data_IF_790079268302
#
_entry.id   IF_790079268302
#
_cell.length_a   1.000
_cell.length_b   1.000
_cell.length_c   1.000
_cell.angle_alpha   90.00
_cell.angle_beta   90.00
_cell.angle_gamma   90.00
#
_symmetry.space_group_name_H-M   'P 1'
#
loop_
_entity.id
_entity.type
_entity.pdbx_description
1 polymer ?
#
# COMPACT_ATOMS: atom_id res chain seq x y z
N UNK A 1 12.88 17.30 6.06
CA UNK A 1 12.11 16.22 7.10
C UNK A 1 12.22 14.92 7.01
N UNK A 2 12.79 14.25 7.85
CA UNK A 2 13.13 12.50 7.58
C UNK A 2 11.90 12.24 7.49
N UNK A 3 11.90 11.30 5.89
CA UNK A 3 10.59 10.83 5.49
C UNK A 3 10.57 9.52 6.56
N UNK A 4 9.71 9.11 7.50
CA UNK A 4 9.11 8.07 8.20
C UNK A 4 8.78 6.93 7.48
N UNK A 5 9.24 6.74 5.99
CA UNK A 5 8.84 6.29 5.31
C UNK A 5 8.88 4.17 5.33
N UNK A 6 7.88 3.67 5.59
CA UNK A 6 7.92 2.60 6.28
C UNK A 6 6.63 1.55 5.31
N UNK A 7 7.25 0.59 4.82
CA UNK A 7 6.34 -0.75 4.40
C UNK A 7 5.95 -1.47 5.12
N UNK A 8 4.88 -1.98 5.40
CA UNK A 8 4.02 -3.04 6.01
C UNK A 8 3.04 -4.14 5.46
N UNK A 9 2.89 -5.27 5.89
CA UNK A 9 2.28 -6.16 5.37
C UNK A 9 1.45 -6.40 6.87
N UNK A 10 -0.11 -6.61 6.06
CA UNK A 10 -1.22 -6.88 7.40
C UNK A 10 -1.63 -8.02 7.45
N UNK A 11 -2.18 -8.47 8.42
CA UNK A 11 -3.08 -9.59 8.56
C UNK A 11 -3.68 -10.65 7.30
N UNK A 12 -4.64 -9.43 6.91
CA UNK A 12 -5.12 -9.12 5.80
C UNK A 12 -4.14 -9.87 4.15
N UNK A 13 -3.00 -9.87 4.61
CA UNK A 13 -1.74 -10.10 3.44
C UNK A 13 -2.08 -8.97 2.52
N UNK A 14 -2.80 -7.71 3.28
CA UNK A 14 -2.49 -6.23 2.29
C UNK A 14 -0.88 -5.79 2.22
N UNK A 15 -0.18 -5.23 1.50
CA UNK A 15 1.22 -4.10 1.48
C UNK A 15 0.54 -3.20 1.43
N UNK A 16 1.61 -2.09 2.47
CA UNK A 16 1.30 -0.98 2.21
C UNK A 16 2.98 -0.20 2.47
N UNK A 17 2.24 1.17 1.75
CA UNK A 17 3.66 1.77 2.56
C UNK A 17 2.77 3.33 3.25
N UNK A 18 3.52 3.63 4.05
CA UNK A 18 3.06 4.62 5.07
C UNK A 18 4.20 5.65 5.54
N UNK A 19 4.22 7.42 5.34
CA UNK A 19 4.58 7.81 5.94
C UNK A 19 4.00 8.51 7.57
N UNK A 20 4.56 7.55 8.00
CA UNK A 20 4.49 7.72 10.20
C UNK A 20 4.26 9.13 10.39
N UNK A 21 3.16 9.19 10.64
CA UNK A 21 3.06 10.85 10.78
C UNK A 21 2.54 10.63 12.49
N UNK A 22 2.99 11.26 13.48
CA UNK A 22 3.37 11.31 15.24
C UNK A 22 1.80 12.21 15.59
N UNK A 23 0.56 11.40 15.68
CA UNK A 23 -0.50 12.10 16.73
C UNK A 23 -0.72 11.40 18.05
N UNK A 24 -1.35 12.40 18.77
CA UNK A 24 -1.46 12.08 20.15
C UNK A 24 -2.43 10.85 20.62
N UNK A 25 -3.54 10.74 19.77
CA UNK A 25 -4.73 9.87 19.58
C UNK A 25 -3.52 8.48 19.47
N UNK A 26 -3.30 8.27 18.55
CA UNK A 26 -2.98 7.06 17.17
C UNK A 26 -1.57 6.22 17.98
N UNK A 27 -0.75 7.29 18.82
CA UNK A 27 0.64 6.43 19.49
C UNK A 27 -0.33 6.22 20.81
N UNK A 28 -1.66 7.08 21.53
CA UNK A 28 -1.87 6.50 22.77
C UNK A 28 -2.55 5.14 22.68
N UNK A 29 -2.82 4.75 21.09
CA UNK A 29 -4.09 4.09 21.08
C UNK A 29 -3.35 2.83 20.17
N UNK A 30 -1.96 2.39 20.04
CA UNK A 30 -0.75 1.78 19.05
C UNK A 30 -1.47 1.63 17.56
N UNK A 31 -2.05 3.04 17.11
CA UNK A 31 -2.90 3.06 15.57
C UNK A 31 -1.25 3.28 14.99
N UNK A 32 -1.16 2.89 13.56
CA UNK A 32 -0.20 3.23 12.92
C UNK A 32 -1.14 4.64 12.08
N UNK A 33 -0.34 5.78 11.91
CA UNK A 33 -1.10 6.78 11.24
C UNK A 33 -0.13 7.68 10.85
N UNK A 34 -1.08 8.01 9.15
CA UNK A 34 -0.20 8.99 8.66
C UNK A 34 -0.53 9.21 6.97
N UNK A 35 0.32 9.30 5.99
CA UNK A 35 0.08 9.03 4.51
C UNK A 35 0.05 7.73 4.03
N UNK A 36 -0.59 7.51 3.79
CA UNK A 36 -0.93 6.04 3.14
C UNK A 36 -1.10 5.84 1.34
N UNK A 37 -0.17 4.32 1.25
CA UNK A 37 -0.55 3.79 -0.36
C UNK A 37 -0.40 2.52 -0.05
N UNK A 38 -1.74 2.01 -0.62
CA UNK A 38 -1.62 0.30 -0.83
C UNK A 38 -1.05 -0.13 -1.93
N UNK A 39 0.22 -1.02 -1.88
CA UNK A 39 0.14 -1.51 -2.98
C UNK A 39 -0.27 -2.80 -3.68
N UNK A 40 -0.35 -3.59 -2.74
CA UNK A 40 -1.32 -4.60 -2.60
C UNK A 40 -2.76 -4.42 -3.93
N UNK A 41 -2.73 -4.63 -4.99
CA UNK A 41 -3.88 -4.26 -5.91
C UNK A 41 -4.02 -5.46 -6.95
N UNK A 42 -5.91 -5.29 -7.23
CA UNK A 42 -6.14 -5.79 -8.67
C UNK A 42 -5.70 -5.34 -9.96
N UNK A 43 -5.19 -6.12 -11.38
CA UNK A 43 -4.95 -5.30 -12.25
C UNK A 43 -6.55 -4.42 -12.77
N UNK A 44 -7.75 -4.50 -12.10
CA UNK A 44 -8.42 -3.35 -12.17
C UNK A 44 -8.61 -2.30 -11.59
N UNK A 45 -7.98 -2.17 -10.23
CA UNK A 45 -7.96 -1.30 -9.01
C UNK A 45 -6.56 0.07 -9.26
N UNK A 46 -7.31 1.31 -8.96
CA UNK A 46 -6.19 1.84 -9.08
C UNK A 46 -5.28 1.68 -7.61
N UNK A 47 -4.21 2.40 -7.32
CA UNK A 47 -3.62 3.14 -6.61
C UNK A 47 -3.86 4.46 -6.13
N UNK A 48 -3.94 4.67 -4.75
CA UNK A 48 -4.58 5.80 -4.11
C UNK A 48 -3.78 5.57 -2.71
N UNK A 49 -3.82 7.38 -2.62
CA UNK A 49 -2.78 8.07 -1.75
C UNK A 49 -4.13 8.57 -0.92
N UNK A 50 -4.05 7.91 0.69
CA UNK A 50 -5.12 8.95 1.04
C UNK A 50 -3.31 9.61 2.83
N UNK A 51 -4.09 10.73 2.86
CA UNK A 51 -3.51 11.71 3.80
C UNK A 51 -4.06 11.34 4.79
N UNK A 52 -2.79 11.45 6.04
CA UNK A 52 -3.22 12.03 7.10
C UNK A 52 -4.34 10.79 7.72
N UNK A 53 -4.42 9.85 7.53
CA UNK A 53 -5.38 8.69 8.14
C UNK A 53 -5.40 7.61 9.13
N UNK A 54 -6.00 7.11 10.02
CA UNK A 54 -5.10 6.06 10.84
C UNK A 54 -5.13 4.63 9.88
N UNK A 55 -4.45 4.17 9.55
CA UNK A 55 -4.71 2.53 8.65
C UNK A 55 -5.18 1.89 9.75
N UNK A 56 -4.25 1.45 10.67
CA UNK A 56 -4.79 0.32 11.45
C UNK A 56 -3.70 0.29 12.71
N UNK A 57 -4.01 -0.88 13.33
CA UNK A 57 -3.67 -1.42 14.90
C UNK A 57 -2.34 -1.77 14.66
N UNK A 58 -1.41 -1.58 15.42
CA UNK A 58 0.12 -2.10 15.44
C UNK A 58 0.17 -3.57 15.69
N UNK A 59 -0.92 -4.28 16.36
CA UNK A 59 -1.34 -5.84 15.99
C UNK A 59 -1.87 -6.27 14.81
N UNK A 60 -2.66 -5.60 13.90
CA UNK A 60 -2.47 -6.05 12.84
C UNK A 60 -1.18 -6.18 11.56
N UNK A 61 -0.95 -6.15 12.50
CA UNK A 61 1.28 -5.77 11.55
C UNK A 61 1.59 -7.15 11.54
N UNK A 62 1.95 -7.81 10.13
CA UNK A 62 2.68 -9.16 10.08
C UNK A 62 3.88 -9.00 9.97
N UNK A 63 4.36 -7.74 9.23
CA UNK A 63 5.91 -7.54 8.75
C UNK A 63 5.95 -6.11 8.54
N UNK A 64 7.32 -5.61 8.95
CA UNK A 64 7.58 -4.26 8.84
C UNK A 64 9.21 -4.32 7.68
N UNK A 65 9.21 -3.65 6.94
CA UNK A 65 10.09 -3.33 6.02
C UNK A 65 10.86 -2.22 5.78
N UNK A 66 11.72 -1.88 5.62
CA UNK A 66 12.00 -0.79 4.55
C UNK A 66 11.97 -0.83 3.46
N UNK A 67 11.02 0.10 2.80
CA UNK A 67 10.90 -0.29 1.48
C UNK A 67 11.83 -0.05 0.34
N UNK A 68 11.95 0.16 -0.61
CA UNK A 68 12.89 0.09 -1.59
C UNK A 68 12.87 1.45 -2.49
N UNK A 69 14.01 1.71 -2.83
CA UNK A 69 13.87 3.14 -3.81
C UNK A 69 12.96 3.11 -4.66
N UNK A 70 12.74 2.43 -5.40
CA UNK A 70 11.73 2.64 -6.04
C UNK A 70 10.58 2.54 -6.00
N UNK A 71 10.07 1.33 -4.66
CA UNK A 71 8.56 1.78 -3.80
C UNK A 71 8.90 3.68 -3.45
N UNK A 72 9.87 4.12 -2.50
CA UNK A 72 9.87 5.33 -2.13
C UNK A 72 9.27 6.14 -3.28
N UNK A 73 10.16 5.96 -4.81
CA UNK A 73 9.85 7.05 -5.59
C UNK A 73 8.31 7.01 -6.17
N UNK A 74 8.03 5.34 -6.00
CA UNK A 74 6.33 5.64 -6.77
C UNK A 74 5.56 6.00 -5.29
N UNK A 75 5.80 6.51 -4.05
CA UNK A 75 5.06 7.03 -2.80
C UNK A 75 4.91 8.52 -3.26
N UNK A 76 6.13 8.99 -3.75
CA UNK A 76 6.42 10.27 -3.58
C UNK A 76 5.75 10.88 -5.07
N UNK A 77 5.81 10.43 -6.49
CA UNK A 77 4.98 10.18 -7.44
C UNK A 77 3.39 10.18 -7.09
N UNK A 78 2.90 9.55 -6.33
CA UNK A 78 1.58 9.39 -5.94
C UNK A 78 0.99 10.25 -4.97
N UNK A 79 2.37 10.59 -4.25
CA UNK A 79 1.64 12.08 -3.81
C UNK A 79 1.61 13.46 -4.70
N UNK A 80 1.96 13.50 -6.00
CA UNK A 80 1.70 14.16 -6.84
C UNK A 80 0.67 14.20 -7.22
N UNK A 81 -0.04 12.86 -7.27
CA UNK A 81 -1.17 12.48 -8.43
C UNK A 81 -2.34 12.26 -7.43
N UNK A 82 -2.16 11.43 -6.41
CA UNK A 82 -3.10 11.15 -5.25
C UNK A 82 -4.02 9.50 -5.96
N UNK A 83 -4.38 9.48 -7.45
CA UNK A 83 -5.08 8.68 -7.91
C UNK A 83 -4.00 8.47 -9.14
N UNK A 84 -4.18 6.78 -9.31
CA UNK A 84 -3.57 6.34 -10.51
C UNK A 84 -4.15 5.03 -11.01
N UNK A 85 -4.83 4.71 -11.81
CA UNK A 85 -5.12 3.62 -12.47
C UNK A 85 -3.81 2.53 -12.24
N UNK A 86 -4.07 1.16 -12.19
CA UNK A 86 -2.95 0.30 -12.53
C UNK A 86 -2.79 0.44 -13.66
N UNK A 87 -1.43 -0.09 -14.48
CA UNK A 87 -0.93 -0.39 -16.06
C UNK A 87 -0.07 -1.34 -15.38
N UNK A 88 0.81 -1.82 -17.09
CA UNK A 88 1.60 -3.02 -16.67
C UNK A 88 3.21 -1.94 -16.47
N UNK A 89 3.03 -0.83 -17.46
CA UNK A 89 3.85 -0.06 -17.61
C UNK A 89 4.25 0.25 -16.49
N UNK A 90 3.32 1.13 -15.29
CA UNK A 90 3.70 1.63 -14.61
C UNK A 90 4.26 0.86 -13.37
N UNK A 91 3.58 -0.43 -13.40
CA UNK A 91 4.11 -1.90 -12.79
C UNK A 91 5.68 -1.93 -12.67
N UNK A 92 5.74 -2.21 -13.77
CA UNK A 92 7.13 -2.56 -14.38
C UNK A 92 7.80 -1.33 -14.45
N UNK A 93 7.99 -0.34 -14.06
CA UNK A 93 8.45 0.97 -14.19
C UNK A 93 9.22 0.90 -12.58
N UNK A 94 8.31 0.90 -11.41
CA UNK A 94 8.43 0.90 -10.29
C UNK A 94 8.48 -0.26 -9.27
N UNK A 95 8.84 -1.59 -10.51
CA UNK A 95 9.05 -3.04 -9.77
C UNK A 95 7.88 -3.62 -8.62
N UNK A 96 6.51 -2.90 -8.72
CA UNK A 96 5.46 -3.48 -8.08
C UNK A 96 4.78 -4.57 -8.95
N UNK A 97 5.76 -5.15 -9.37
CA UNK A 97 4.52 -6.55 -10.02
C UNK A 97 4.32 -7.59 -9.24
N UNK A 98 5.56 -7.77 -8.39
CA UNK A 98 5.02 -8.71 -6.83
C UNK A 98 3.78 -8.55 -6.45
N UNK A 99 3.00 -6.89 -5.84
CA UNK A 99 2.70 -6.90 -5.09
C UNK A 99 1.05 -6.77 -5.84
N UNK A 100 0.83 -6.92 -7.26
CA UNK A 100 -0.18 -7.65 -8.34
C UNK A 100 -0.99 -8.45 -7.67
N UNK A 101 -2.10 -8.61 -7.04
CA UNK A 101 -2.66 -9.77 -7.10
C UNK A 101 -3.13 -9.81 -8.04
N UNK A 102 -3.12 -11.59 -8.54
CA UNK A 102 -3.72 -12.37 -9.65
C UNK A 102 -5.33 -12.29 -9.65
N UNK A 103 -6.37 -12.16 -10.06
CA UNK A 103 -7.27 -12.06 -9.62
C UNK A 103 -7.67 -13.36 -10.40
N UNK A 104 -7.17 -14.35 -9.87
CA UNK A 104 -7.36 -15.82 -10.31
C UNK A 104 -8.42 -17.01 -9.35
N UNK A 105 -9.11 -15.83 -8.27
CA UNK A 105 -10.46 -16.88 -7.38
C UNK A 105 -11.40 -16.47 -7.87
N UNK A 106 -11.95 -15.40 -8.93
CA UNK A 106 -13.41 -15.41 -9.29
C UNK A 106 -13.58 -15.80 -10.50
N UNK A 107 -12.41 -16.16 -11.98
CA UNK A 107 -12.39 -16.76 -13.06
C UNK A 107 -12.21 -17.79 -12.96
N UNK A 108 -12.44 -18.74 -11.85
CA UNK A 108 -12.32 -20.22 -12.19
C UNK A 108 -13.22 -21.12 -12.00
N UNK A 109 -14.20 -19.84 -11.65
CA UNK A 109 -16.04 -20.82 -11.18
C UNK A 109 -16.98 -20.06 -12.12
N UNK A 110 -16.22 -19.48 -13.23
CA UNK A 110 -17.40 -19.26 -14.41
C UNK A 110 -17.26 -20.26 -15.72
N UNK A 111 -16.56 -21.77 -15.76
CA UNK A 111 -15.68 -22.42 -16.58
C UNK A 111 -16.62 -24.03 -16.27
N UNK A 112 -17.70 -23.83 -15.30
CA UNK A 112 -18.38 -25.56 -15.24
C UNK A 112 -19.85 -24.45 -15.09
N UNK A 113 -20.68 -23.90 -16.19
CA UNK A 113 -22.24 -24.63 -16.05
C UNK A 113 -22.39 -24.55 -17.42
#
# INVERSE_FOLDING_TARGET
MEQKLIKITTTFHNTWLINEQLDSFSKRNNILFGDTLRLSISKNDSYYLAEAIALTYEKEILAREKPTESEIEFFLYMKEVQEKAYSKSLAEKYHLERNVVSTTAADELATDN
#
